data_IF_667314612558
#
_entry.id   IF_667314612558
#
_cell.length_a   1.000
_cell.length_b   1.000
_cell.length_c   1.000
_cell.angle_alpha   90.00
_cell.angle_beta   90.00
_cell.angle_gamma   90.00
#
_symmetry.space_group_name_H-M   'P 1'
#
loop_
_entity.id
_entity.type
_entity.pdbx_description
1 polymer ?
#
# COMPACT_ATOMS: atom_id res chain seq x y z
N UNK A 1 30.77 -23.88 29.78
CA UNK A 1 29.74 -23.75 28.81
C UNK A 1 29.98 -23.05 27.53
N UNK A 2 30.28 -23.74 26.32
CA UNK A 2 30.57 -23.25 25.24
C UNK A 2 29.22 -22.72 24.71
N UNK A 3 28.98 -21.63 24.30
CA UNK A 3 28.13 -21.14 23.54
C UNK A 3 28.21 -21.20 22.22
N UNK A 4 27.68 -21.82 21.65
CA UNK A 4 27.71 -22.37 19.87
C UNK A 4 26.53 -20.93 19.57
N UNK A 5 26.95 -20.53 18.90
CA UNK A 5 27.25 -18.79 18.05
C UNK A 5 26.97 -19.41 16.72
N UNK A 6 26.05 -20.21 15.92
CA UNK A 6 25.58 -20.09 14.91
C UNK A 6 25.59 -18.75 14.21
N UNK A 7 26.56 -18.31 13.13
CA UNK A 7 27.13 -17.40 12.13
C UNK A 7 25.52 -17.46 11.39
N UNK A 8 25.11 -15.88 11.25
CA UNK A 8 23.82 -15.82 10.69
C UNK A 8 24.33 -16.12 8.99
N UNK A 9 23.84 -16.55 8.41
CA UNK A 9 24.04 -17.09 6.63
C UNK A 9 23.70 -15.75 5.85
N UNK A 10 22.79 -14.95 6.55
CA UNK A 10 22.56 -13.73 5.45
C UNK A 10 22.89 -12.11 6.70
N UNK A 11 23.06 -11.13 6.34
CA UNK A 11 23.03 -9.98 6.77
C UNK A 11 21.97 -9.33 6.83
N UNK A 12 21.06 -8.80 7.71
CA UNK A 12 20.05 -8.06 7.43
C UNK A 12 19.63 -7.34 5.98
N UNK A 13 20.87 -6.40 5.73
CA UNK A 13 20.94 -5.48 4.47
C UNK A 13 20.70 -6.43 3.00
N UNK A 14 21.62 -7.90 3.23
CA UNK A 14 21.53 -8.42 2.12
C UNK A 14 19.90 -9.08 2.13
N UNK A 15 19.27 -9.87 2.73
CA UNK A 15 17.87 -9.48 2.77
C UNK A 15 17.05 -9.15 2.24
N UNK A 16 17.19 -7.49 2.55
CA UNK A 16 16.56 -6.06 1.85
C UNK A 16 16.99 -5.84 0.78
N UNK A 17 17.84 -5.74 0.25
CA UNK A 17 18.45 -5.95 -1.07
C UNK A 17 17.79 -7.17 -2.27
N UNK A 18 17.73 -8.24 -1.56
CA UNK A 18 16.80 -9.32 -2.13
C UNK A 18 14.87 -9.14 -1.99
N UNK A 19 14.80 -7.94 -1.65
CA UNK A 19 13.17 -7.75 -1.52
C UNK A 19 12.38 -7.88 -3.07
N UNK A 20 11.75 -8.42 -3.28
CA UNK A 20 11.23 -8.05 -4.45
C UNK A 20 10.82 -6.85 -4.80
N UNK A 21 10.87 -6.42 -6.14
CA UNK A 21 10.40 -4.80 -6.51
C UNK A 21 8.65 -4.53 -6.06
N UNK A 22 8.86 -3.25 -5.04
CA UNK A 22 7.50 -3.20 -5.13
C UNK A 22 6.43 -3.46 -6.06
N UNK A 23 5.66 -4.13 -5.85
CA UNK A 23 4.68 -4.96 -6.92
C UNK A 23 3.92 -3.47 -8.12
N UNK A 24 3.27 -3.00 -7.54
CA UNK A 24 2.82 -1.11 -7.95
C UNK A 24 3.41 0.16 -8.24
N UNK A 25 4.46 -0.12 -7.61
CA UNK A 25 5.83 0.86 -7.61
C UNK A 25 5.52 1.75 -8.82
N UNK A 26 5.97 0.62 -9.63
CA UNK A 26 6.16 1.15 -11.47
C UNK A 26 5.05 1.70 -12.03
N UNK A 27 3.71 1.50 -11.50
CA UNK A 27 2.45 1.78 -12.01
C UNK A 27 2.58 3.09 -11.54
N UNK A 28 2.19 2.94 -10.05
CA UNK A 28 1.68 4.38 -9.51
C UNK A 28 2.70 5.64 -9.71
N UNK A 29 4.03 5.48 -9.84
CA UNK A 29 5.05 6.24 -10.66
C UNK A 29 4.86 7.00 -12.12
N UNK A 30 4.30 5.88 -12.81
CA UNK A 30 3.79 6.98 -14.22
C UNK A 30 2.24 7.35 -14.02
N UNK A 31 1.17 7.19 -13.01
CA UNK A 31 0.05 7.78 -13.33
C UNK A 31 0.05 9.14 -12.24
N UNK A 32 -0.62 10.25 -13.29
CA UNK A 32 -0.65 11.54 -12.94
C UNK A 32 -2.43 11.78 -12.03
N UNK A 33 -2.19 11.28 -10.85
CA UNK A 33 -3.29 11.16 -10.29
C UNK A 33 -3.88 12.39 -9.47
N UNK A 34 -3.24 13.89 -9.47
CA UNK A 34 -3.17 15.01 -8.89
C UNK A 34 -4.79 15.92 -9.73
N UNK A 35 -5.03 15.25 -10.80
CA UNK A 35 -6.27 16.30 -11.74
C UNK A 35 -7.26 15.27 -10.96
N UNK A 36 -7.22 13.87 -10.33
CA UNK A 36 -8.62 13.35 -10.09
C UNK A 36 -8.59 13.65 -8.48
N UNK A 37 -7.84 14.02 -7.90
CA UNK A 37 -7.59 13.92 -6.77
C UNK A 37 -8.26 15.51 -5.98
N UNK A 38 -8.38 16.27 -6.89
CA UNK A 38 -8.66 17.96 -6.84
C UNK A 38 -10.15 17.92 -7.03
N UNK A 39 -10.74 16.65 -7.88
CA UNK A 39 -12.31 16.55 -8.23
C UNK A 39 -12.78 15.97 -6.51
N UNK A 40 -12.65 15.15 -6.72
CA UNK A 40 -13.03 13.75 -5.38
C UNK A 40 -12.55 14.51 -3.95
N UNK A 41 -11.17 15.03 -3.88
CA UNK A 41 -10.83 15.78 -2.87
C UNK A 41 -12.37 16.69 -1.83
N UNK A 42 -12.52 16.41 -0.72
CA UNK A 42 -13.71 17.21 -0.38
C UNK A 42 -13.57 18.92 0.08
N UNK A 43 -14.14 19.42 -0.74
CA UNK A 43 -13.74 20.86 -1.43
C UNK A 43 -14.46 22.10 0.08
N UNK A 44 -15.60 21.52 1.02
CA UNK A 44 -16.48 22.17 1.43
C UNK A 44 -15.45 21.83 3.29
N UNK A 45 -15.13 22.93 3.67
CA UNK A 45 -15.06 23.05 5.30
C UNK A 45 -16.01 22.40 6.06
N UNK A 46 -17.09 22.73 5.55
CA UNK A 46 -18.55 22.51 6.47
C UNK A 46 -18.54 20.43 6.50
N UNK A 47 -19.20 20.17 7.38
CA UNK A 47 -20.04 19.02 7.79
C UNK A 47 -19.08 18.26 8.31
N UNK A 48 -18.89 16.63 8.57
CA UNK A 48 -17.83 15.75 9.46
C UNK A 48 -16.26 16.35 9.10
N UNK A 49 -14.80 16.22 9.49
CA UNK A 49 -14.05 15.74 9.40
C UNK A 49 -13.51 14.14 9.00
N UNK A 50 -13.23 14.44 7.42
CA UNK A 50 -13.19 13.92 6.35
C UNK A 50 -11.50 12.82 7.03
N UNK A 51 -11.61 12.28 7.83
CA UNK A 51 -10.20 11.23 8.17
C UNK A 51 -9.45 10.07 6.90
N UNK A 52 -9.89 10.61 5.30
CA UNK A 52 -10.02 9.49 4.86
C UNK A 52 -8.43 10.30 3.39
N UNK A 53 -7.63 9.23 3.68
CA UNK A 53 -6.28 9.22 2.84
C UNK A 53 -6.98 9.09 1.12
N UNK A 54 -7.47 9.65 0.96
CA UNK A 54 -8.16 10.09 -1.04
C UNK A 54 -6.68 9.19 -1.93
N UNK A 55 -5.77 9.64 -1.60
CA UNK A 55 -4.28 8.72 -2.79
C UNK A 55 -4.72 7.16 -2.02
N UNK A 56 -4.50 6.69 -0.99
CA UNK A 56 -4.50 5.56 -0.74
C UNK A 56 -5.68 4.62 -1.37
N UNK A 57 -7.03 5.36 -1.08
CA UNK A 57 -8.10 5.18 -1.62
C UNK A 57 -8.39 4.72 -3.14
N UNK A 58 -7.47 5.43 -4.01
CA UNK A 58 -7.34 5.81 -5.47
C UNK A 58 -6.20 4.54 -5.86
N UNK A 59 -5.30 4.63 -5.08
CA UNK A 59 -4.60 3.39 -5.35
C UNK A 59 -4.88 2.20 -5.18
N UNK A 60 -5.68 2.05 -4.27
CA UNK A 60 -6.16 0.80 -4.23
C UNK A 60 -7.38 0.49 -5.10
N UNK A 61 -7.92 1.50 -5.75
CA UNK A 61 -8.76 0.84 -6.65
C UNK A 61 -8.31 0.49 -8.08
N UNK A 62 -6.99 1.02 -8.47
CA UNK A 62 -6.24 0.63 -9.45
C UNK A 62 -5.54 -0.47 -8.95
N UNK A 63 -5.50 -0.81 -7.95
CA UNK A 63 -4.39 -2.23 -7.35
C UNK A 63 -5.46 -2.91 -7.61
N UNK A 64 -6.88 -3.07 -7.38
CA UNK A 64 -7.79 -3.71 -7.36
C UNK A 64 -7.80 -4.15 -8.84
N UNK A 65 -8.00 -3.63 -9.87
CA UNK A 65 -7.51 -3.37 -11.58
C UNK A 65 -6.90 -4.33 -12.06
N UNK A 66 -5.53 -3.78 -11.04
CA UNK A 66 -4.02 -4.47 -11.85
C UNK A 66 -4.44 -6.27 -11.30
N UNK A 67 -4.69 -6.54 -10.40
CA UNK A 67 -4.97 -7.52 -9.84
C UNK A 67 -6.34 -8.37 -10.21
N UNK A 68 -7.28 -7.58 -10.36
CA UNK A 68 -8.37 -8.38 -11.13
C UNK A 68 -9.48 -8.68 -9.99
N UNK A 69 -9.39 -7.51 -8.85
CA UNK A 69 -10.29 -8.53 -7.85
C UNK A 69 -11.38 -7.91 -7.98
N UNK A 70 -12.54 -8.61 -8.16
CA UNK A 70 -13.94 -8.75 -9.06
C UNK A 70 -14.69 -7.71 -7.66
N UNK A 71 -14.87 -7.47 -6.45
CA UNK A 71 -15.35 -6.72 -6.05
C UNK A 71 -14.70 -5.67 -4.59
N UNK A 72 -15.30 -4.79 -4.47
CA UNK A 72 -14.95 -3.99 -3.51
C UNK A 72 -15.39 -4.38 -2.22
N UNK A 73 -15.63 -5.30 -1.96
CA UNK A 73 -16.01 -6.08 -0.73
C UNK A 73 -14.52 -6.93 -0.79
N UNK A 74 -14.43 -7.20 -1.91
CA UNK A 74 -12.87 -8.53 -1.44
C UNK A 74 -11.71 -7.53 -1.55
N UNK A 75 -11.49 -6.64 -2.38
CA UNK A 75 -11.06 -5.28 -1.99
C UNK A 75 -10.57 -5.06 -0.29
N UNK A 76 -11.78 -4.62 0.18
CA UNK A 76 -11.74 -4.40 1.43
C UNK A 76 -11.66 -5.24 2.41
N UNK A 77 -11.69 -6.74 1.94
CA UNK A 77 -11.01 -7.86 3.17
C UNK A 77 -9.78 -8.17 3.08
N UNK A 78 -9.02 -7.85 1.60
CA UNK A 78 -7.76 -7.80 1.11
C UNK A 78 -6.85 -6.83 1.80
N UNK A 79 -7.20 -5.42 1.64
CA UNK A 79 -6.95 -4.38 3.00
C UNK A 79 -6.79 -4.48 4.13
N UNK A 80 -7.82 -5.64 4.79
CA UNK A 80 -7.84 -5.67 6.00
C UNK A 80 -6.87 -6.90 6.47
N UNK A 81 -6.74 -7.87 5.86
CA UNK A 81 -6.07 -9.33 6.24
C UNK A 81 -4.67 -9.07 5.39
N UNK A 82 -4.37 -8.33 4.47
CA UNK A 82 -2.82 -8.41 3.68
C UNK A 82 -1.92 -6.97 3.74
N UNK A 83 -1.47 -6.93 5.42
CA UNK A 83 -0.38 -5.52 5.51
C UNK A 83 0.42 -5.23 4.42
N UNK A 84 1.22 -6.16 3.65
CA UNK A 84 1.48 -5.60 2.46
C UNK A 84 1.07 -4.87 1.19
N UNK A 85 0.33 -5.60 1.01
CA UNK A 85 -0.99 -4.67 0.03
C UNK A 85 -1.57 -3.44 0.52
N UNK A 86 -1.91 -3.51 1.84
CA UNK A 86 -2.41 -2.34 2.57
C UNK A 86 -1.28 -0.99 2.32
N UNK A 87 -0.03 -1.39 2.58
CA UNK A 87 1.26 -0.10 2.74
C UNK A 87 1.53 -0.19 1.23
N UNK A 88 1.15 -1.23 0.53
CA UNK A 88 2.05 -0.82 -0.88
C UNK A 88 1.04 0.42 -1.59
N UNK A 89 -0.27 0.03 -0.97
CA UNK A 89 -1.26 1.35 -1.18
C UNK A 89 -1.19 2.28 -0.65
N UNK A 90 -0.06 2.72 0.46
CA UNK A 90 -0.53 4.28 0.91
C UNK A 90 -1.02 4.26 1.98
N UNK A 91 -1.83 3.17 2.76
CA UNK A 91 -2.43 3.50 4.08
C UNK A 91 -1.32 3.62 5.20
N UNK A 92 -1.52 4.43 6.31
CA UNK A 92 -0.89 4.12 7.25
C UNK A 92 -1.51 3.24 8.30
N UNK A 93 -0.31 2.88 9.26
CA UNK A 93 -0.54 1.84 10.15
C UNK A 93 -0.67 2.35 11.37
N UNK A 94 -2.49 2.73 11.00
CA UNK A 94 -3.14 3.25 13.09
C UNK A 94 -2.95 1.95 13.90
#
# INVERSE_FOLDING_TARGET
MSIIRQGSLFDIQELFDLEPPKRFGAIFSTLDIDPILCVISKKSIYGAPTELNYVAMLYSLVARIVERIPTVKDLRKRLKHDFIFRLECGFLVS
#
